data_IF_308971123532
#
_entry.id   IF_308971123532
#
_cell.length_a   1.000
_cell.length_b   1.000
_cell.length_c   1.000
_cell.angle_alpha   90.00
_cell.angle_beta   90.00
_cell.angle_gamma   90.00
#
_symmetry.space_group_name_H-M   'P 1'
#
loop_
_entity.id
_entity.type
_entity.pdbx_description
1 polymer ?
#
# COMPACT_ATOMS: atom_id res chain seq x y z
N UNK A 1 18.09 55.04 14.27
CA UNK A 1 17.57 54.42 13.34
C UNK A 1 18.09 52.92 13.42
N UNK A 2 18.73 52.41 14.19
CA UNK A 2 19.03 50.92 14.24
C UNK A 2 18.09 50.72 15.45
N UNK A 3 17.83 51.31 16.99
CA UNK A 3 16.77 51.42 18.12
C UNK A 3 15.79 51.08 17.24
N UNK A 4 15.31 51.59 16.28
CA UNK A 4 13.73 51.87 15.72
C UNK A 4 13.62 50.71 15.11
N UNK A 5 14.22 50.30 13.85
CA UNK A 5 14.80 49.34 13.28
C UNK A 5 14.37 47.77 14.26
N UNK A 6 15.37 47.79 15.17
CA UNK A 6 15.08 46.60 16.48
C UNK A 6 13.40 46.57 16.89
N UNK A 7 13.14 47.86 17.53
CA UNK A 7 11.72 47.85 18.30
C UNK A 7 10.80 47.86 17.01
N UNK A 8 11.02 47.98 16.12
CA UNK A 8 10.00 47.67 14.78
C UNK A 8 9.89 45.71 14.92
N UNK A 9 11.16 45.71 14.33
CA UNK A 9 11.59 44.06 14.22
C UNK A 9 10.67 43.16 15.81
N UNK A 10 11.08 43.96 16.74
CA UNK A 10 10.48 42.99 17.95
C UNK A 10 8.73 43.47 18.20
N UNK A 11 8.49 44.39 17.35
CA UNK A 11 7.22 44.95 17.44
C UNK A 11 6.13 43.46 16.66
N UNK A 12 6.88 43.84 15.50
CA UNK A 12 6.34 43.21 14.63
C UNK A 12 6.36 41.55 15.02
N UNK A 13 7.58 40.97 15.23
CA UNK A 13 7.66 39.59 16.11
C UNK A 13 6.35 39.47 17.05
N UNK A 14 6.19 40.04 17.70
CA UNK A 14 5.09 40.14 19.07
C UNK A 14 3.93 40.22 18.50
N UNK A 15 3.87 41.58 17.24
CA UNK A 15 2.45 41.16 16.78
C UNK A 15 2.42 39.49 15.90
N UNK A 16 3.05 39.47 15.10
CA UNK A 16 3.24 37.59 14.17
C UNK A 16 2.55 36.35 15.85
N UNK A 17 3.30 36.84 17.08
CA UNK A 17 2.67 35.68 18.34
C UNK A 17 1.62 36.36 18.55
N UNK A 18 0.78 37.58 18.57
CA UNK A 18 -0.25 37.84 18.72
C UNK A 18 -1.35 36.57 17.79
N UNK A 19 -0.88 37.03 16.54
CA UNK A 19 -1.66 36.36 16.13
C UNK A 19 -1.98 34.47 15.61
N UNK A 20 -1.22 34.12 16.54
CA UNK A 20 -1.41 33.14 17.00
C UNK A 20 -2.21 32.56 18.51
N UNK A 21 -3.47 31.92 18.36
CA UNK A 21 -4.13 31.77 19.40
C UNK A 21 -3.77 31.31 20.85
N UNK A 22 -3.28 32.08 21.40
CA UNK A 22 -2.64 31.50 23.25
C UNK A 22 -3.21 30.04 23.41
N UNK A 23 -2.62 29.23 23.60
CA UNK A 23 -3.53 27.60 23.55
C UNK A 23 -2.89 27.38 24.51
N UNK A 24 -3.42 26.62 25.48
CA UNK A 24 -2.75 25.15 26.14
C UNK A 24 -2.60 24.23 25.58
N UNK A 25 -3.26 24.35 24.14
CA UNK A 25 -3.34 22.62 23.65
C UNK A 25 -2.01 21.96 23.77
N UNK A 26 -2.37 20.62 24.26
CA UNK A 26 -1.27 19.72 23.72
C UNK A 26 -1.20 19.17 22.10
N UNK A 27 0.37 18.53 22.13
CA UNK A 27 0.21 18.11 20.65
C UNK A 27 -0.12 16.94 20.33
N UNK A 28 -0.61 15.79 21.33
CA UNK A 28 -1.20 14.67 21.43
C UNK A 28 -2.76 14.75 21.38
N UNK A 29 -2.92 15.94 21.83
CA UNK A 29 -5.05 15.85 21.69
C UNK A 29 -4.71 16.92 20.59
N UNK A 30 -4.48 17.96 19.85
CA UNK A 30 -4.31 18.54 18.67
C UNK A 30 -4.59 17.44 17.70
N UNK A 31 -2.85 16.33 17.59
CA UNK A 31 -2.67 15.53 16.41
C UNK A 31 -4.29 14.10 16.41
N UNK A 32 -4.72 14.39 17.77
CA UNK A 32 -6.29 13.33 17.82
C UNK A 32 -7.66 14.00 17.23
N UNK A 33 -7.44 15.31 17.41
CA UNK A 33 -8.49 16.26 16.56
C UNK A 33 -8.44 16.41 15.61
N UNK A 34 -6.71 16.74 15.02
CA UNK A 34 -6.71 16.42 13.81
C UNK A 34 -7.26 15.34 12.54
N UNK A 35 -6.36 14.02 13.13
CA UNK A 35 -6.97 12.73 12.72
C UNK A 35 -8.31 12.40 12.37
N UNK A 36 -9.44 12.75 13.85
CA UNK A 36 -10.70 13.01 13.81
C UNK A 36 -11.38 13.29 12.55
N UNK A 37 -11.06 14.60 12.79
CA UNK A 37 -11.59 15.67 11.61
C UNK A 37 -10.89 15.63 10.13
N UNK A 38 -9.78 15.58 9.80
CA UNK A 38 -9.50 16.25 8.53
C UNK A 38 -8.96 15.03 7.83
N UNK A 39 -9.10 13.87 8.79
CA UNK A 39 -8.46 12.34 8.04
C UNK A 39 -9.97 10.97 8.17
N UNK A 40 -11.34 11.27 9.13
CA UNK A 40 -12.26 10.38 8.58
C UNK A 40 -12.38 10.20 7.19
N UNK A 41 -12.38 10.99 6.37
CA UNK A 41 -12.89 9.99 4.70
C UNK A 41 -11.79 9.57 4.42
N UNK A 42 -10.92 9.04 5.06
CA UNK A 42 -9.94 8.37 4.32
C UNK A 42 -10.26 6.54 4.68
N UNK A 43 -9.41 6.00 4.51
CA UNK A 43 -9.94 4.25 4.39
C UNK A 43 -8.79 4.11 6.20
N UNK A 44 -9.45 2.98 6.58
CA UNK A 44 -9.67 2.06 7.70
C UNK A 44 -8.05 2.71 7.95
N UNK A 45 -7.37 1.35 6.92
CA UNK A 45 -5.73 1.08 7.05
C UNK A 45 -4.78 2.39 7.47
N UNK A 46 -4.99 3.59 7.05
CA UNK A 46 -4.64 5.30 6.36
C UNK A 46 -4.86 5.28 8.04
N UNK A 47 -6.26 5.47 8.47
CA UNK A 47 -6.56 5.89 10.01
C UNK A 47 -5.67 5.39 11.10
N UNK A 48 -5.76 4.47 10.83
CA UNK A 48 -4.72 3.54 11.81
C UNK A 48 -3.70 3.25 11.47
N UNK A 49 -3.08 3.38 10.49
CA UNK A 49 -1.35 4.26 10.39
C UNK A 49 -1.24 5.59 10.76
N UNK A 50 -1.98 6.43 10.60
CA UNK A 50 -1.67 8.07 11.47
C UNK A 50 -2.17 7.38 12.92
N UNK A 51 -3.34 7.18 13.24
CA UNK A 51 -3.13 6.25 15.09
C UNK A 51 -2.01 5.82 15.49
N UNK A 52 -1.70 5.08 14.72
CA UNK A 52 -0.67 4.27 15.50
C UNK A 52 0.68 5.17 15.47
N UNK A 53 1.05 5.93 14.63
CA UNK A 53 2.40 6.77 14.75
C UNK A 53 2.28 7.33 16.19
N UNK A 54 1.02 8.43 15.95
CA UNK A 54 0.92 9.56 16.68
C UNK A 54 0.69 9.12 18.35
N UNK A 55 0.07 7.48 18.47
CA UNK A 55 -0.09 6.72 19.86
C UNK A 55 1.16 6.10 20.19
N UNK A 56 2.48 5.47 19.34
CA UNK A 56 2.93 4.69 19.71
C UNK A 56 4.01 5.60 19.22
N UNK A 57 4.09 6.43 18.49
CA UNK A 57 5.95 6.90 18.01
C UNK A 57 6.37 8.25 18.52
N UNK A 58 4.93 9.18 18.83
CA UNK A 58 5.06 10.43 18.99
C UNK A 58 4.37 10.24 20.29
N UNK A 59 4.15 9.62 21.55
CA UNK A 59 4.18 9.56 22.42
C UNK A 59 4.95 10.13 23.52
N UNK A 60 6.21 10.71 23.32
CA UNK A 60 6.80 11.64 23.95
C UNK A 60 6.53 13.03 24.08
N UNK A 61 5.41 13.22 22.13
CA UNK A 61 5.09 14.51 22.78
C UNK A 61 3.65 14.72 23.66
N UNK A 62 3.37 13.54 23.64
CA UNK A 62 1.96 13.74 24.87
C UNK A 62 2.17 15.21 25.87
N UNK A 63 3.27 15.11 26.34
CA UNK A 63 2.99 16.32 27.50
C UNK A 63 3.73 17.55 26.81
N UNK A 64 4.25 17.62 25.38
CA UNK A 64 4.43 18.90 24.92
C UNK A 64 3.43 19.85 24.73
N UNK A 65 3.13 21.13 24.82
CA UNK A 65 2.34 21.80 24.13
C UNK A 65 2.77 22.28 22.55
N UNK A 66 1.71 22.71 22.22
CA UNK A 66 1.33 22.39 21.00
C UNK A 66 2.66 23.75 20.08
N UNK A 67 2.72 25.09 21.08
CA UNK A 67 3.53 25.88 21.01
C UNK A 67 5.47 25.71 21.22
N UNK A 68 5.24 24.89 21.60
CA UNK A 68 6.26 24.32 22.15
C UNK A 68 7.07 23.37 20.92
N UNK A 69 6.23 22.64 20.52
CA UNK A 69 6.87 22.08 19.54
C UNK A 69 8.06 22.13 18.49
N UNK A 70 9.61 21.48 18.51
CA UNK A 70 10.42 21.95 18.22
C UNK A 70 11.22 20.63 17.42
N UNK A 71 12.09 21.38 17.03
CA UNK A 71 13.26 19.84 16.04
C UNK A 71 13.80 18.93 16.95
N UNK A 72 13.99 18.96 18.21
CA UNK A 72 14.46 18.24 19.20
C UNK A 72 13.43 17.14 19.19
N UNK A 73 12.46 17.63 19.48
CA UNK A 73 11.51 16.56 19.65
C UNK A 73 10.81 16.10 18.78
N UNK A 74 10.85 15.51 17.18
CA UNK A 74 10.55 14.56 15.98
C UNK A 74 11.34 13.92 15.50
N UNK A 75 13.08 15.08 16.02
CA UNK A 75 14.18 14.18 15.78
C UNK A 75 14.33 12.92 16.70
N UNK A 76 14.02 12.88 18.03
CA UNK A 76 13.58 12.10 19.02
C UNK A 76 12.88 10.83 18.22
N UNK A 77 11.95 11.45 17.86
CA UNK A 77 11.08 10.40 17.33
C UNK A 77 11.25 9.50 16.47
N UNK A 78 12.13 10.25 15.50
CA UNK A 78 13.09 9.66 14.09
C UNK A 78 13.77 8.74 14.76
N UNK A 79 14.61 9.05 15.32
CA UNK A 79 15.67 8.62 16.03
C UNK A 79 15.39 6.87 16.93
N UNK A 80 14.32 7.23 17.46
CA UNK A 80 13.42 5.96 18.16
C UNK A 80 13.03 4.84 17.12
N UNK A 81 13.14 5.45 16.05
CA UNK A 81 12.32 4.33 14.91
C UNK A 81 13.66 4.45 14.36
N UNK A 82 14.93 4.08 14.68
CA UNK A 82 16.00 3.67 14.11
C UNK A 82 15.94 2.27 13.49
N UNK A 83 16.62 1.80 12.55
CA UNK A 83 16.79 0.73 11.64
C UNK A 83 15.18 0.73 10.83
N UNK A 84 14.51 1.40 11.19
CA UNK A 84 12.74 0.71 10.20
C UNK A 84 12.51 2.62 9.88
N UNK A 85 13.21 2.48 8.36
CA UNK A 85 13.08 4.03 7.60
C UNK A 85 11.96 4.44 7.03
N UNK A 86 11.10 3.21 6.78
CA UNK A 86 9.37 3.42 6.54
C UNK A 86 8.91 3.57 7.36
N UNK A 87 8.76 3.27 8.77
CA UNK A 87 7.97 4.27 9.65
C UNK A 87 8.86 5.78 9.63
N UNK A 88 10.32 6.01 10.30
CA UNK A 88 10.99 7.48 10.21
C UNK A 88 10.36 8.36 9.16
N UNK A 89 9.95 7.73 7.70
CA UNK A 89 9.03 8.61 7.16
C UNK A 89 7.66 8.58 6.95
N UNK A 90 7.02 8.14 7.90
CA UNK A 90 5.78 7.87 8.05
C UNK A 90 5.21 8.94 9.27
N UNK A 91 6.56 8.71 10.35
CA UNK A 91 6.32 9.91 11.34
C UNK A 91 7.00 11.50 11.17
N UNK A 92 8.03 11.27 10.16
CA UNK A 92 8.03 12.58 9.38
C UNK A 92 6.95 13.15 8.70
N UNK A 93 6.13 12.61 7.93
CA UNK A 93 4.87 12.56 6.85
C UNK A 93 3.97 13.44 8.32
N UNK A 94 3.54 12.51 8.99
CA UNK A 94 2.71 12.92 9.72
C UNK A 94 2.97 14.24 10.70
N UNK A 95 3.90 14.40 11.41
CA UNK A 95 4.54 15.37 12.23
C UNK A 95 4.47 16.64 11.43
N UNK A 96 4.53 16.29 10.15
CA UNK A 96 4.74 17.75 8.86
C UNK A 96 3.24 18.22 8.99
N UNK A 97 2.23 17.38 8.68
CA UNK A 97 0.67 17.56 8.40
C UNK A 97 -0.06 17.87 9.43
N UNK A 98 0.04 17.47 10.58
CA UNK A 98 -0.41 17.86 11.99
C UNK A 98 0.10 19.18 12.40
N UNK A 99 1.53 18.99 12.16
CA UNK A 99 2.09 21.31 11.95
C UNK A 99 1.54 21.92 11.36
N UNK A 100 1.55 22.22 10.07
CA UNK A 100 0.88 22.19 8.59
C UNK A 100 -0.72 22.46 9.06
N UNK A 101 -1.30 21.93 9.40
CA UNK A 101 -2.75 22.31 9.87
C UNK A 101 -2.85 23.26 11.16
N UNK A 102 -1.61 22.80 12.04
CA UNK A 102 -1.88 23.88 13.57
C UNK A 102 -1.26 25.40 12.79
N UNK A 103 -0.72 25.30 11.58
CA UNK A 103 -0.21 26.55 10.89
C UNK A 103 -1.79 27.42 10.42
N UNK A 104 -2.89 26.53 9.66
CA UNK A 104 -3.78 27.02 9.39
C UNK A 104 -4.81 27.46 10.54
N UNK A 105 -4.77 26.73 11.42
CA UNK A 105 -5.92 27.01 12.77
C UNK A 105 -5.09 28.00 13.63
N UNK A 106 -4.27 28.65 13.10
CA UNK A 106 -3.61 29.95 14.03
C UNK A 106 -2.81 29.15 15.07
N UNK A 107 -2.32 28.25 15.67
CA UNK A 107 -2.18 27.71 16.44
C UNK A 107 -0.86 27.43 16.91
N UNK A 108 -0.41 27.68 15.60
CA UNK A 108 1.67 27.62 15.26
C UNK A 108 1.96 28.59 14.64
N UNK A 109 3.07 28.93 14.67
CA UNK A 109 4.03 30.30 13.68
C UNK A 109 3.86 29.40 12.88
N UNK A 110 3.60 30.22 11.66
CA UNK A 110 3.97 29.71 10.11
C UNK A 110 6.03 29.77 10.18
N UNK A 111 6.55 30.77 10.42
CA UNK A 111 8.08 30.96 10.41
C UNK A 111 8.54 29.78 11.06
N UNK A 112 8.04 29.36 12.24
CA UNK A 112 8.28 28.42 12.87
C UNK A 112 8.26 26.76 12.51
N UNK A 113 7.47 26.98 11.12
CA UNK A 113 7.38 25.66 10.95
C UNK A 113 8.23 25.94 9.68
N UNK A 114 7.97 26.61 8.91
CA UNK A 114 9.19 26.85 7.66
C UNK A 114 10.21 26.31 8.55
N UNK A 115 10.88 27.15 9.46
CA UNK A 115 12.16 26.61 10.31
C UNK A 115 12.12 24.98 10.72
N UNK A 116 11.16 24.44 11.04
CA UNK A 116 10.89 22.89 11.33
C UNK A 116 11.29 22.41 9.97
N UNK A 117 10.58 23.03 9.18
CA UNK A 117 9.97 21.71 7.62
C UNK A 117 11.37 21.93 7.05
N UNK A 118 12.32 23.06 6.84
CA UNK A 118 13.60 23.22 6.63
C UNK A 118 14.99 22.11 7.08
N UNK A 119 14.79 22.12 9.07
CA UNK A 119 15.22 21.44 9.07
C UNK A 119 15.11 19.80 9.60
N UNK A 120 14.10 19.35 8.89
CA UNK A 120 13.92 17.93 9.12
C UNK A 120 14.66 17.21 7.77
N UNK A 121 15.86 16.97 8.21
CA UNK A 121 16.90 16.11 7.06
C UNK A 121 15.98 14.80 6.11
N UNK A 122 15.98 14.53 5.11
CA UNK A 122 15.77 13.46 4.25
C UNK A 122 15.92 12.43 4.43
N UNK A 123 14.92 11.30 4.96
CA UNK A 123 15.15 9.41 5.27
C UNK A 123 15.03 8.96 4.18
N UNK A 124 16.55 8.56 3.97
CA UNK A 124 16.76 7.18 3.26
C UNK A 124 15.91 5.92 2.98
N UNK A 125 14.99 6.22 2.18
CA UNK A 125 13.66 4.84 2.34
C UNK A 125 13.66 4.81 0.65
N UNK A 126 14.23 3.22 0.33
CA UNK A 126 14.01 2.63 -1.12
C UNK A 126 13.21 1.82 -0.79
N UNK A 127 11.58 2.01 -1.04
CA UNK A 127 10.44 0.88 -1.28
C UNK A 127 11.16 -0.60 -1.78
N UNK A 128 11.16 -1.63 -1.27
CA UNK A 128 11.75 -2.92 -1.82
C UNK A 128 11.03 -3.08 -3.10
N UNK A 129 11.99 -3.53 -4.37
CA UNK A 129 11.44 -3.41 -5.34
C UNK A 129 10.34 -4.86 -5.93
N UNK A 130 9.25 -4.59 -6.33
CA UNK A 130 8.43 -5.00 -6.61
C UNK A 130 8.75 -5.86 -7.99
N UNK A 131 9.19 -7.40 -7.17
CA UNK A 131 9.40 -8.97 -8.68
C UNK A 131 8.39 -9.08 -8.74
N UNK A 132 8.44 -10.52 -10.20
CA UNK A 132 7.71 -11.11 -10.41
C UNK A 132 7.87 -12.35 -9.68
N UNK A 133 7.17 -13.75 -10.08
CA UNK A 133 7.60 -15.02 -9.28
C UNK A 133 9.22 -14.88 -9.93
N UNK A 134 9.90 -15.57 -9.20
CA UNK A 134 11.34 -16.41 -9.99
C UNK A 134 10.77 -17.90 -10.84
N UNK A 135 11.85 -18.19 -11.06
CA UNK A 135 11.39 -19.42 -12.14
C UNK A 135 11.01 -20.61 -10.95
N UNK A 136 12.19 -20.62 -9.90
CA UNK A 136 11.72 -22.06 -8.79
C UNK A 136 10.29 -21.85 -7.90
N UNK A 137 10.07 -20.19 -7.92
CA UNK A 137 8.50 -19.97 -7.02
C UNK A 137 7.49 -20.41 -8.15
N UNK A 138 7.68 -20.18 -9.34
CA UNK A 138 6.51 -20.64 -10.37
C UNK A 138 6.18 -22.03 -10.01
N UNK A 139 7.34 -22.59 -10.72
CA UNK A 139 7.28 -24.06 -10.64
C UNK A 139 6.80 -25.19 -9.43
N UNK A 140 7.39 -24.61 -8.13
CA UNK A 140 7.17 -24.31 -7.30
C UNK A 140 5.21 -24.49 -7.09
N UNK A 141 4.39 -23.31 -7.14
CA UNK A 141 3.47 -23.18 -7.45
C UNK A 141 2.42 -24.16 -7.79
N UNK A 142 2.81 -24.30 -9.81
CA UNK A 142 2.42 -25.67 -10.24
C UNK A 142 2.51 -27.17 -10.02
N UNK A 143 3.65 -27.28 -8.91
CA UNK A 143 4.44 -29.04 -8.41
C UNK A 143 3.58 -29.05 -6.92
N UNK A 144 3.51 -28.18 -6.12
CA UNK A 144 2.79 -27.95 -4.85
C UNK A 144 1.31 -28.74 -4.68
N UNK A 145 1.23 -29.38 -3.61
CA UNK A 145 0.32 -30.24 -3.89
C UNK A 145 -0.61 -29.08 -2.19
N UNK A 146 -1.86 -28.61 -3.01
CA UNK A 146 -2.30 -27.68 -2.01
C UNK A 146 -4.02 -28.37 -1.85
N UNK A 147 -4.85 -28.32 -0.60
CA UNK A 147 -5.93 -28.19 -0.66
C UNK A 147 -7.05 -27.54 -1.47
N UNK A 148 -7.99 -27.97 -2.28
CA UNK A 148 -9.00 -27.27 -3.57
C UNK A 148 -8.94 -25.82 -2.77
N UNK A 149 -9.51 -25.51 -1.99
CA UNK A 149 -9.38 -23.76 -1.44
C UNK A 149 -8.01 -23.06 -1.95
N UNK A 150 -7.03 -23.70 -1.21
CA UNK A 150 -5.76 -23.26 -1.43
C UNK A 150 -5.29 -23.07 -2.79
N UNK A 151 -5.37 -24.16 -3.52
CA UNK A 151 -5.22 -23.94 -5.06
C UNK A 151 -5.99 -22.96 -5.97
N UNK A 152 -7.45 -22.80 -5.47
CA UNK A 152 -7.85 -22.28 -6.17
C UNK A 152 -7.75 -20.91 -6.07
N UNK A 153 -7.34 -20.09 -4.62
CA UNK A 153 -6.78 -19.05 -4.40
C UNK A 153 -5.59 -18.70 -4.83
N UNK A 154 -4.80 -19.58 -5.04
CA UNK A 154 -3.53 -18.97 -5.64
C UNK A 154 -3.94 -18.98 -7.15
N UNK A 155 -4.37 -19.68 -7.69
CA UNK A 155 -4.48 -19.83 -9.57
C UNK A 155 -5.66 -18.55 -9.77
N UNK A 156 -6.38 -18.49 -8.70
CA UNK A 156 -6.70 -16.72 -8.92
C UNK A 156 -6.12 -15.72 -9.01
N UNK A 157 -5.20 -15.99 -7.92
CA UNK A 157 -4.36 -14.98 -8.14
C UNK A 157 -3.55 -14.84 -9.27
N UNK A 158 -2.23 -15.81 -9.47
CA UNK A 158 -1.44 -16.05 -10.86
C UNK A 158 -2.34 -15.54 -12.14
N UNK A 159 -3.96 -16.38 -12.26
CA UNK A 159 -4.51 -16.53 -13.68
C UNK A 159 -5.12 -15.58 -13.91
N UNK A 160 -5.61 -14.10 -12.69
CA UNK A 160 -6.38 -13.09 -13.02
C UNK A 160 -5.74 -11.77 -12.06
N UNK A 161 -4.75 -11.81 -11.72
CA UNK A 161 -3.86 -10.69 -11.25
C UNK A 161 -4.47 -9.85 -10.42
N UNK A 162 -5.61 -10.68 -9.44
CA UNK A 162 -6.54 -10.35 -8.51
C UNK A 162 -5.74 -9.38 -7.39
N UNK A 163 -6.23 -8.50 -6.50
CA UNK A 163 -5.71 -8.19 -4.93
C UNK A 163 -6.31 -8.99 -4.17
N UNK A 164 -5.42 -8.93 -2.99
CA UNK A 164 -5.95 -10.39 -2.24
C UNK A 164 -7.49 -9.69 -1.66
N UNK A 165 -7.24 -8.59 -1.43
CA UNK A 165 -8.98 -7.96 -0.83
C UNK A 165 -10.28 -8.52 -2.11
N UNK A 166 -9.24 -8.44 -2.90
CA UNK A 166 -10.32 -9.03 -4.10
C UNK A 166 -10.76 -10.51 -4.66
N UNK A 167 -10.05 -11.18 -3.92
CA UNK A 167 -9.73 -12.65 -4.35
C UNK A 167 -10.42 -12.90 -3.03
N UNK A 168 -10.33 -12.45 -1.50
CA UNK A 168 -11.14 -12.80 -0.41
C UNK A 168 -12.70 -12.65 -0.53
N UNK A 169 -12.81 -11.44 -1.19
CA UNK A 169 -14.11 -11.08 -1.47
C UNK A 169 -15.36 -11.95 -2.07
N UNK A 170 -15.07 -12.50 -3.06
CA UNK A 170 -15.22 -13.51 -4.27
C UNK A 170 -16.26 -14.08 -3.72
N UNK A 171 -17.29 -14.28 -4.23
CA UNK A 171 -18.72 -15.35 -4.18
C UNK A 171 -18.37 -16.58 -5.12
N UNK A 172 -19.51 -17.46 -5.21
CA UNK A 172 -19.68 -17.60 -6.15
C UNK A 172 -20.07 -17.22 -7.65
N UNK A 173 -21.54 -16.19 -7.42
CA UNK A 173 -22.00 -15.63 -7.96
C UNK A 173 -21.15 -14.59 -9.07
N UNK A 174 -19.93 -14.34 -8.53
CA UNK A 174 -18.93 -13.64 -9.01
C UNK A 174 -18.08 -14.11 -10.10
N UNK A 175 -17.90 -15.21 -10.35
CA UNK A 175 -17.53 -16.75 -10.85
C UNK A 175 -18.47 -16.68 -11.87
N UNK A 176 -18.14 -16.34 -13.23
CA UNK A 176 -19.05 -17.16 -14.76
C UNK A 176 -18.03 -18.44 -15.08
N UNK A 177 -18.79 -19.26 -15.02
CA UNK A 177 -17.98 -20.39 -15.44
C UNK A 177 -18.24 -20.44 -16.94
N UNK A 178 -19.50 -20.07 -17.32
CA UNK A 178 -19.40 -20.50 -18.99
C UNK A 178 -18.81 -19.57 -19.80
N UNK A 179 -18.62 -18.44 -19.32
CA UNK A 179 -17.98 -17.28 -20.22
C UNK A 179 -16.34 -17.11 -19.69
N UNK A 180 -16.05 -17.95 -18.43
CA UNK A 180 -15.11 -17.77 -18.01
C UNK A 180 -14.20 -16.73 -17.67
N UNK A 181 -15.36 -15.72 -16.92
CA UNK A 181 -14.81 -14.30 -16.68
C UNK A 181 -15.08 -14.94 -14.74
N UNK A 182 -14.20 -13.81 -14.39
CA UNK A 182 -14.38 -13.30 -12.89
C UNK A 182 -14.97 -12.54 -12.54
N UNK A 183 -16.01 -11.15 -11.96
CA UNK A 183 -16.33 -9.99 -11.66
C UNK A 183 -15.99 -9.55 -10.59
N UNK A 184 -15.08 -8.37 -10.27
CA UNK A 184 -14.42 -8.00 -9.57
C UNK A 184 -15.46 -6.58 -8.73
N UNK A 185 -16.05 -6.59 -7.89
CA UNK A 185 -17.09 -5.62 -7.85
C UNK A 185 -17.09 -5.41 -5.78
N UNK A 186 -16.04 -5.63 -5.29
CA UNK A 186 -15.95 -5.73 -3.81
C UNK A 186 -14.41 -6.08 -3.47
N UNK A 187 -14.32 -5.68 -2.21
CA UNK A 187 -13.16 -5.94 -1.92
C UNK A 187 -12.99 -6.39 -0.16
N UNK A 188 -12.37 -7.44 0.65
CA UNK A 188 -11.99 -7.30 1.18
C UNK A 188 -10.75 -6.43 2.30
N UNK A 189 -11.35 -5.34 3.42
CA UNK A 189 -10.64 -5.40 4.10
C UNK A 189 -10.38 -5.96 6.04
N UNK A 190 -9.81 -5.91 6.73
CA UNK A 190 -9.23 -6.12 7.63
C UNK A 190 -9.35 -5.20 9.09
N UNK A 191 -10.56 -5.18 9.80
CA UNK A 191 -10.85 -4.31 10.67
C UNK A 191 -9.80 -4.71 12.38
N UNK A 192 -9.08 -4.63 12.38
CA UNK A 192 -8.52 -5.83 13.22
C UNK A 192 -8.05 -7.20 12.97
N UNK A 193 -9.13 -8.16 13.60
CA UNK A 193 -8.74 -9.71 12.81
C UNK A 193 -10.39 -9.46 11.98
N UNK A 194 -11.24 -8.75 12.09
CA UNK A 194 -12.61 -8.81 11.67
C UNK A 194 -12.78 -8.60 9.93
N UNK A 195 -13.03 -9.24 8.77
CA UNK A 195 -13.29 -9.03 7.71
C UNK A 195 -14.23 -7.67 7.46
N UNK A 196 -14.02 -6.79 6.40
CA UNK A 196 -15.62 -5.78 6.22
C UNK A 196 -15.25 -5.57 4.59
N UNK A 197 -16.37 -5.90 4.16
CA UNK A 197 -16.50 -5.66 2.69
C UNK A 197 -16.41 -4.01 2.46
N UNK A 198 -15.91 -3.67 1.39
CA UNK A 198 -15.68 -2.45 1.03
C UNK A 198 -15.68 -2.84 -0.73
N UNK A 199 -16.17 -1.23 -1.18
CA UNK A 199 -16.23 -0.88 -2.49
C UNK A 199 -14.69 -0.81 -3.15
N UNK A 200 -14.74 -1.32 -4.33
CA UNK A 200 -13.20 -0.65 -5.16
C UNK A 200 -13.03 0.69 -4.70
N UNK A 201 -11.62 1.12 -4.56
CA UNK A 201 -11.27 2.62 -4.27
C UNK A 201 -11.72 3.28 -5.52
N UNK A 202 -11.97 3.26 -6.61
CA UNK A 202 -11.76 3.90 -7.87
C UNK A 202 -12.58 2.98 -8.98
N UNK A 203 -13.25 3.31 -9.48
CA UNK A 203 -14.48 3.08 -10.80
C UNK A 203 -13.35 2.09 -11.61
N UNK A 204 -12.44 1.90 -11.73
CA UNK A 204 -11.74 1.04 -12.48
C UNK A 204 -11.49 -0.35 -11.70
N UNK A 205 -11.86 -0.26 -10.64
CA UNK A 205 -11.83 -1.33 -9.18
C UNK A 205 -12.56 -2.00 -9.72
N UNK A 206 -14.03 -1.62 -10.75
CA UNK A 206 -15.44 -2.41 -11.04
C UNK A 206 -14.37 -3.04 -12.80
N UNK A 207 -14.46 -4.76 -12.41
CA UNK A 207 -14.34 -4.81 -13.92
C UNK A 207 -14.33 -6.43 -13.79
N UNK A 208 -14.27 -6.99 -15.09
CA UNK A 208 -14.32 -8.38 -15.32
C UNK A 208 -13.19 -8.60 -15.88
N UNK A 209 -12.67 -10.01 -15.18
CA UNK A 209 -11.52 -10.14 -15.93
C UNK A 209 -11.44 -12.00 -16.21
N UNK A 210 -10.68 -12.33 -17.71
CA UNK A 210 -10.88 -13.19 -18.33
C UNK A 210 -9.61 -14.31 -17.44
N UNK A 211 -10.15 -15.77 -16.87
CA UNK A 211 -9.76 -16.82 -16.44
C UNK A 211 -8.82 -17.57 -17.60
N UNK A 212 -7.66 -17.46 -17.37
CA UNK A 212 -6.80 -18.55 -18.61
C UNK A 212 -7.19 -19.96 -18.48
N UNK A 213 -7.21 -20.64 -19.55
CA UNK A 213 -7.38 -22.07 -19.76
C UNK A 213 -6.96 -23.18 -18.89
N UNK A 214 -5.72 -22.24 -18.63
CA UNK A 214 -4.28 -23.51 -17.81
C UNK A 214 -4.65 -23.47 -16.04
N UNK A 215 -5.14 -22.47 -15.75
CA UNK A 215 -5.92 -22.26 -13.86
C UNK A 215 -7.51 -22.60 -13.88
N UNK A 216 -8.46 -22.68 -15.04
CA UNK A 216 -9.54 -22.57 -15.72
C UNK A 216 -10.31 -24.07 -14.92
N UNK A 217 -10.06 -25.33 -15.34
CA UNK A 217 -10.38 -26.49 -14.30
C UNK A 217 -10.08 -27.04 -12.68
N UNK A 218 -9.15 -26.15 -12.31
CA UNK A 218 -9.32 -25.87 -10.72
C UNK A 218 -9.88 -24.91 -10.04
N UNK A 219 -10.29 -23.87 -11.05
CA UNK A 219 -11.26 -22.88 -10.52
C UNK A 219 -12.64 -23.66 -10.74
N UNK A 220 -13.41 -24.07 -11.72
CA UNK A 220 -13.97 -24.61 -11.80
C UNK A 220 -14.73 -25.90 -10.91
N UNK A 221 -13.40 -26.72 -10.58
CA UNK A 221 -13.93 -27.95 -9.95
C UNK A 221 -14.03 -27.38 -8.08
N UNK A 222 -13.44 -26.28 -7.84
CA UNK A 222 -13.61 -25.65 -6.48
C UNK A 222 -15.09 -25.30 -6.32
N UNK A 223 -15.43 -24.40 -7.24
CA UNK A 223 -16.60 -23.91 -7.56
C UNK A 223 -17.87 -24.14 -7.48
N UNK A 224 -17.94 -25.67 -8.52
CA UNK A 224 -19.05 -26.56 -8.56
C UNK A 224 -19.15 -27.17 -6.95
N UNK A 225 -18.13 -27.63 -6.83
CA UNK A 225 -18.52 -28.22 -5.29
C UNK A 225 -18.49 -27.47 -3.91
N UNK A 226 -18.52 -26.16 -4.39
CA UNK A 226 -18.97 -25.04 -3.25
C UNK A 226 -20.20 -25.35 -2.64
N UNK A 227 -20.84 -25.59 -1.17
CA UNK A 227 -22.09 -25.42 -0.69
C UNK A 227 -22.09 -24.05 -0.25
N UNK A 228 -21.57 -23.09 0.08
CA UNK A 228 -21.60 -21.99 0.61
C UNK A 228 -21.69 -20.77 -0.40
N UNK A 229 -21.98 -20.00 -0.55
CA UNK A 229 -21.70 -18.44 -1.20
C UNK A 229 -20.37 -17.90 -1.59
N UNK A 230 -20.06 -17.82 0.01
CA UNK A 230 -18.34 -17.50 -0.16
C UNK A 230 -16.91 -18.40 -0.83
N UNK A 231 -16.32 -17.65 -1.39
CA UNK A 231 -15.19 -19.12 -2.04
C UNK A 231 -14.14 -18.99 -0.84
N UNK A 232 -13.76 -18.16 -0.46
CA UNK A 232 -12.84 -18.62 1.14
C UNK A 232 -13.61 -18.13 2.33
N UNK A 233 -13.56 -19.69 2.98
CA UNK A 233 -14.14 -19.21 4.36
C UNK A 233 -12.67 -19.98 5.26
N UNK A 234 -13.44 -19.53 6.57
CA UNK A 234 -12.42 -19.84 7.90
C UNK A 234 -13.87 -21.17 7.83
N UNK A 235 -13.06 -22.57 8.72
CA UNK A 235 -13.72 -23.29 9.35
C UNK A 235 -14.80 -23.82 9.37
N UNK A 236 -15.31 -22.53 10.24
CA UNK A 236 -16.41 -22.60 10.63
C UNK A 236 -17.57 -21.96 9.47
N UNK A 237 -17.09 -21.82 8.04
CA UNK A 237 -18.26 -21.41 6.96
C UNK A 237 -18.44 -20.02 7.26
N UNK A 238 -17.53 -19.33 8.22
CA UNK A 238 -17.83 -17.34 7.85
C UNK A 238 -16.82 -16.74 6.82
N UNK A 239 -16.88 -15.42 6.62
CA UNK A 239 -16.08 -14.96 5.94
C UNK A 239 -14.11 -15.22 6.32
N UNK A 240 -13.12 -14.70 5.79
CA UNK A 240 -12.19 -14.99 6.19
C UNK A 240 -11.53 -14.30 6.78
N UNK A 241 -10.83 -14.41 8.20
CA UNK A 241 -10.69 -13.50 8.73
C UNK A 241 -8.50 -13.06 8.67
N UNK A 242 -8.70 -12.03 9.05
CA UNK A 242 -7.16 -11.60 8.92
C UNK A 242 -6.37 -12.84 9.17
N UNK A 243 -6.04 -13.46 11.04
CA UNK A 243 -5.67 -14.67 10.80
C UNK A 243 -6.13 -15.74 10.53
N UNK A 244 -7.02 -15.89 9.58
CA UNK A 244 -7.55 -17.32 9.09
C UNK A 244 -6.33 -17.03 8.04
N UNK A 245 -6.86 -15.62 6.89
CA UNK A 245 -5.98 -15.21 6.22
C UNK A 245 -4.45 -15.88 6.12
N UNK A 246 -3.63 -15.19 7.23
CA UNK A 246 -2.88 -15.71 7.66
C UNK A 246 -2.02 -17.00 7.74
N UNK A 247 -3.00 -18.43 8.01
CA UNK A 247 -2.60 -19.18 7.99
C UNK A 247 -2.80 -19.70 6.77
N UNK A 248 -3.76 -20.11 5.83
CA UNK A 248 -3.76 -20.35 4.45
C UNK A 248 -2.65 -20.02 3.69
N UNK A 249 -2.15 -19.18 3.89
CA UNK A 249 -0.82 -18.13 3.13
C UNK A 249 0.10 -18.73 3.78
N UNK A 250 0.33 -19.36 4.93
CA UNK A 250 1.38 -20.32 5.78
C UNK A 250 1.70 -21.60 4.87
N UNK A 251 0.20 -22.01 5.01
CA UNK A 251 0.27 -23.22 4.44
C UNK A 251 0.45 -23.26 2.79
N UNK A 252 -0.11 -22.55 2.04
CA UNK A 252 0.08 -22.36 1.11
C UNK A 252 1.88 -22.28 0.97
N UNK A 253 2.47 -21.11 1.18
CA UNK A 253 3.94 -21.09 1.11
C UNK A 253 4.55 -22.54 1.59
N UNK A 254 4.44 -23.03 2.64
CA UNK A 254 4.72 -24.27 2.99
C UNK A 254 4.76 -25.31 2.10
N UNK A 255 3.42 -25.41 1.19
CA UNK A 255 2.91 -26.70 0.42
C UNK A 255 4.33 -26.03 -1.03
N UNK A 256 4.27 -24.99 -1.38
CA UNK A 256 5.48 -24.81 -2.35
C UNK A 256 6.11 -24.89 -1.94
N UNK A 257 7.13 -24.64 -1.10
CA UNK A 257 8.61 -24.68 -0.31
C UNK A 257 8.76 -26.29 -0.46
N UNK A 258 8.17 -27.07 -0.20
CA UNK A 258 8.00 -28.60 0.39
C UNK A 258 8.45 -29.28 -1.43
N UNK A 259 8.58 -28.49 -2.44
CA UNK A 259 8.54 -28.73 -4.03
C UNK A 259 9.62 -27.86 -4.51
N UNK A 260 9.98 -27.15 -3.79
CA UNK A 260 10.71 -25.63 -4.24
C UNK A 260 12.88 -26.37 -4.17
N UNK A 261 13.15 -25.72 -5.45
CA UNK A 261 14.42 -26.17 -5.32
C UNK A 261 14.94 -25.09 -4.52
N UNK A 262 14.81 -24.31 -4.42
CA UNK A 262 15.02 -22.92 -3.70
C UNK A 262 14.51 -22.37 -2.00
N UNK A 263 15.15 -21.84 -1.22
CA UNK A 263 14.14 -21.03 -0.36
C UNK A 263 13.19 -20.51 -0.88
N UNK A 264 12.06 -20.22 -1.00
CA UNK A 264 11.03 -19.41 -1.07
C UNK A 264 10.79 -18.00 -0.10
N UNK A 265 11.78 -16.93 -0.32
CA UNK A 265 10.87 -16.32 0.85
C UNK A 265 10.74 -14.51 0.38
N UNK A 266 9.88 -13.82 1.42
CA UNK A 266 8.89 -12.72 1.07
C UNK A 266 8.11 -13.29 0.28
N UNK A 267 7.56 -14.08 -0.18
CA UNK A 267 6.63 -14.96 -0.89
C UNK A 267 5.32 -13.98 -0.40
N UNK A 268 4.08 -12.69 -1.21
CA UNK A 268 3.53 -12.37 -0.82
C UNK A 268 2.42 -12.51 -1.89
N UNK A 269 0.89 -12.37 -1.83
CA UNK A 269 0.09 -12.39 -2.93
C UNK A 269 0.30 -11.06 -3.88
N UNK A 270 0.83 -9.92 -3.30
CA UNK A 270 0.95 -9.01 -4.32
C UNK A 270 2.12 -9.31 -5.36
N UNK A 271 3.14 -10.06 -5.17
CA UNK A 271 3.81 -10.67 -6.06
C UNK A 271 3.05 -11.32 -7.44
N UNK A 272 2.26 -12.06 -7.21
CA UNK A 272 1.52 -12.72 -7.94
C UNK A 272 0.97 -11.82 -8.70
N UNK A 273 0.30 -10.52 -8.65
CA UNK A 273 -0.89 -9.70 -9.32
C UNK A 273 0.69 -8.50 -9.97
N UNK A 274 1.63 -8.82 -9.34
CA UNK A 274 2.92 -8.17 -10.34
C UNK A 274 3.36 -9.10 -11.46
N UNK A 275 3.76 -10.22 -11.08
CA UNK A 275 3.72 -11.35 -11.79
C UNK A 275 2.62 -11.19 -13.00
N UNK A 276 1.58 -11.66 -12.95
CA UNK A 276 0.68 -10.68 -14.14
C UNK A 276 0.56 -9.90 -14.92
N UNK A 277 0.97 -9.01 -14.00
CA UNK A 277 0.90 -7.37 -14.92
C UNK A 277 2.23 -7.81 -16.25
N UNK A 278 3.71 -8.15 -15.48
CA UNK A 278 4.96 -8.67 -15.92
C UNK A 278 4.33 -9.40 -17.14
N UNK A 279 3.67 -10.47 -16.99
CA UNK A 279 3.72 -11.50 -18.04
C UNK A 279 2.82 -10.89 -18.86
N UNK A 280 2.04 -9.86 -18.80
CA UNK A 280 1.13 -8.92 -19.93
C UNK A 280 1.45 -8.08 -20.47
N UNK A 281 2.49 -7.34 -19.80
CA UNK A 281 3.35 -6.53 -20.05
C UNK A 281 4.40 -7.21 -21.56
N UNK A 282 4.88 -8.11 -21.22
CA UNK A 282 5.64 -8.89 -22.42
C UNK A 282 4.87 -9.35 -23.86
N UNK A 283 3.98 -9.16 -23.78
CA UNK A 283 2.88 -9.37 -25.02
C UNK A 283 2.48 -8.09 -25.51
N UNK A 284 2.98 -7.00 -25.40
CA UNK A 284 3.18 -5.47 -25.88
C UNK A 284 3.75 -6.03 -27.12
N UNK A 285 3.47 -5.30 -28.85
CA UNK A 285 1.61 -4.86 -28.99
C UNK A 285 0.75 -5.37 -29.01
N UNK A 286 0.70 -6.35 -28.56
CA UNK A 286 -0.40 -7.94 -28.71
C UNK A 286 -1.99 -7.09 -27.74
N UNK A 287 -1.60 -6.70 -26.55
CA UNK A 287 -2.11 -5.85 -25.93
C UNK A 287 -1.17 -4.48 -25.29
N UNK A 288 -2.31 -3.84 -25.67
CA UNK A 288 -2.06 -2.27 -24.52
C UNK A 288 -2.01 -2.13 -23.33
N UNK A 289 -0.86 -1.00 -23.00
CA UNK A 289 -1.09 -0.80 -21.77
C UNK A 289 -2.29 -0.43 -21.24
N UNK A 290 -2.90 0.45 -21.74
CA UNK A 290 -4.62 0.74 -20.99
C UNK A 290 -5.22 -0.11 -20.95
N UNK A 291 -5.16 -1.49 -21.98
CA UNK A 291 -5.91 -2.60 -21.64
C UNK A 291 -5.50 -3.51 -20.43
N UNK A 292 -4.03 -3.49 -20.09
CA UNK A 292 -3.46 -4.28 -18.58
C UNK A 292 -3.95 -3.66 -17.73
N UNK A 293 -3.95 -2.08 -17.73
CA UNK A 293 -4.55 -1.46 -16.92
C UNK A 293 -5.74 -1.48 -16.36
N UNK A 294 -6.71 -1.92 -17.18
CA UNK A 294 -8.54 -1.99 -16.87
C UNK A 294 -8.51 -3.66 -16.72
N UNK A 295 -7.56 -4.52 -16.79
CA UNK A 295 -7.70 -5.88 -16.45
C UNK A 295 -7.38 -5.90 -15.28
N UNK A 296 -5.95 -5.15 -14.56
CA UNK A 296 -5.76 -5.03 -13.10
C UNK A 296 -6.33 -4.11 -12.11
N UNK A 297 -7.49 -3.26 -12.82
CA UNK A 297 -7.89 -2.32 -12.23
C UNK A 297 -6.88 -1.40 -11.54
N UNK A 298 -6.08 -0.80 -12.42
CA UNK A 298 -5.21 -0.08 -11.74
C UNK A 298 -4.53 1.05 -12.63
N UNK A 299 -3.79 2.24 -12.73
CA UNK A 299 -3.10 3.05 -13.52
C UNK A 299 -2.57 3.06 -14.59
N UNK A 300 -2.60 3.51 -15.58
CA UNK A 300 -1.35 3.20 -16.75
C UNK A 300 -0.43 3.78 -16.42
N UNK A 301 0.03 4.63 -15.91
CA UNK A 301 1.55 4.96 -14.94
C UNK A 301 1.78 3.76 -14.24
N UNK A 302 0.94 2.82 -13.60
CA UNK A 302 1.87 1.30 -12.73
C UNK A 302 2.17 0.69 -13.29
N UNK A 303 1.08 0.66 -14.62
CA UNK A 303 1.97 -0.16 -15.62
C UNK A 303 2.93 -0.10 -16.63
N UNK A 304 3.48 1.54 -16.72
CA UNK A 304 4.54 1.72 -17.60
C UNK A 304 5.65 2.01 -16.74
N UNK A 305 5.45 2.00 -15.60
CA UNK A 305 6.67 1.15 -14.30
C UNK A 305 7.13 -0.19 -14.61
N UNK A 306 6.24 -0.92 -14.53
CA UNK A 306 6.27 -2.07 -14.79
C UNK A 306 6.99 -2.56 -16.05
N UNK A 307 6.29 -1.79 -17.19
CA UNK A 307 6.89 -2.13 -18.74
C UNK A 307 8.12 -1.43 -19.16
N UNK A 308 8.63 -0.34 -18.61
CA UNK A 308 9.68 0.11 -17.97
C UNK A 308 10.81 -0.43 -17.78
N UNK A 309 10.71 -0.67 -16.72
CA UNK A 309 12.01 -2.10 -16.09
C UNK A 309 12.02 -3.25 -16.95
N UNK A 310 10.72 -3.61 -17.79
CA UNK A 310 10.88 -4.93 -18.74
C UNK A 310 11.84 -4.37 -19.68
N UNK A 311 11.12 -3.40 -20.40
CA UNK A 311 12.32 -2.55 -21.62
C UNK A 311 13.55 -2.61 -21.30
N UNK A 312 13.95 -1.72 -20.34
CA UNK A 312 15.40 -1.39 -19.75
C UNK A 312 16.47 -3.05 -19.89
N UNK A 313 15.70 -3.77 -19.11
CA UNK A 313 16.31 -5.15 -19.04
C UNK A 313 16.21 -5.60 -20.27
N UNK A 314 16.00 -5.58 -21.64
CA UNK A 314 16.29 -5.88 -23.04
C UNK A 314 16.99 -4.89 -23.25
N UNK A 315 16.83 -3.60 -23.49
CA UNK A 315 17.62 -2.44 -23.75
C UNK A 315 19.05 -2.86 -24.23
N UNK A 316 19.77 -3.37 -25.72
CA UNK A 316 21.12 -3.36 -25.57
C UNK A 316 21.59 -1.81 -26.39
N UNK A 317 21.70 -0.87 -25.16
CA UNK A 317 22.02 0.51 -25.24
C UNK A 317 23.31 0.86 -25.92
N UNK A 318 24.70 -0.64 -26.36
CA UNK A 318 25.91 -0.44 -26.43
C UNK A 318 25.61 -1.11 -28.15
N UNK A 319 24.80 -1.73 -28.61
CA UNK A 319 24.61 -2.12 -29.98
C UNK A 319 23.63 -1.06 -30.22
N UNK A 320 22.62 -0.13 -29.84
CA UNK A 320 21.94 0.82 -30.42
C UNK A 320 22.50 2.02 -30.53
N UNK A 321 23.47 2.31 -29.57
CA UNK A 321 24.75 3.65 -29.63
C UNK A 321 25.27 3.30 -31.11
N UNK A 322 26.05 2.07 -31.25
CA UNK A 322 26.93 1.88 -32.60
C UNK A 322 25.85 1.99 -33.62
N UNK A 323 24.88 1.50 -33.55
CA UNK A 323 23.99 1.52 -34.93
C UNK A 323 23.79 3.26 -35.17
N UNK A 324 23.41 4.26 -34.13
CA UNK A 324 23.57 5.51 -34.15
C UNK A 324 24.18 6.19 -34.76
N UNK A 325 25.52 5.60 -34.71
CA UNK A 325 26.58 6.46 -34.82
C UNK A 325 27.21 5.84 -36.57
N UNK A 326 26.82 4.93 -37.16
CA UNK A 326 27.03 4.52 -38.00
C UNK A 326 26.17 4.96 -39.47
N UNK A 327 25.47 6.02 -39.12
CA UNK A 327 24.56 7.03 -40.43
C UNK A 327 25.56 8.20 -40.14
#
# INVERSE_FOLDING_TARGET
KDLEDKVKDYTDRVRERRIVRNTDTYFSEYAKGWLATYKAGKSNATQSMYKNIIDKHLAALSGVKLSDVARVHYQTAINDAEGHPRIQQQIKLTIKQVMRSAVRDKLYPANLFEELEEAMEPIRYRPEEKRPLTDYERKALFAAELSTMDRCFVDILYGCGLRRGEALALTRFDVDLKNRTININKAVEFLGEKPSLKDPKSQNGFRSVPIPPSVFPAIENYVRGLRGTQLFTIRSGGMMTKSGYRRMWERIVKGMQAVSSEPIVGLTAHIFRHNYCSNLCYQIPRISIKKIAELLGDSEKMVMEVYNHIVLEKEDAAGAVADALRM
#
